data_IF_799894657660
#
_entry.id   IF_799894657660
#
_cell.length_a   1.000
_cell.length_b   1.000
_cell.length_c   1.000
_cell.angle_alpha   90.00
_cell.angle_beta   90.00
_cell.angle_gamma   90.00
#
_symmetry.space_group_name_H-M   'P 1'
#
loop_
_entity.id
_entity.type
_entity.pdbx_description
1 polymer ?
#
# COMPACT_ATOMS: atom_id res chain seq x y z
N UNK A 1 -12.60 -1.90 0.32
CA UNK A 1 -12.25 -0.79 1.55
C UNK A 1 -11.27 0.56 0.02
N UNK A 2 -11.97 1.63 0.93
CA UNK A 2 -11.73 3.01 0.40
C UNK A 2 -10.47 3.31 1.25
N UNK A 3 -9.41 3.68 0.79
CA UNK A 3 -8.52 4.25 1.55
C UNK A 3 -8.30 5.46 0.89
N UNK A 4 -8.10 6.76 2.10
CA UNK A 4 -8.20 8.33 1.20
C UNK A 4 -7.58 8.95 2.15
N UNK A 5 -6.43 10.02 1.99
CA UNK A 5 -5.38 10.58 2.92
C UNK A 5 -4.49 10.67 1.69
N UNK A 6 -3.34 11.12 2.44
CA UNK A 6 -1.98 11.71 1.30
C UNK A 6 -1.56 10.09 0.98
N UNK A 7 -0.51 10.09 -0.17
CA UNK A 7 -0.14 8.74 -0.81
C UNK A 7 0.54 8.21 -0.24
N UNK A 8 1.75 9.21 0.91
CA UNK A 8 2.36 7.83 2.30
C UNK A 8 1.17 7.38 2.87
N UNK A 9 0.12 7.81 3.67
CA UNK A 9 -0.95 7.59 4.16
C UNK A 9 -2.04 6.26 3.70
N UNK A 10 -2.23 6.66 2.12
CA UNK A 10 -2.34 5.62 1.63
C UNK A 10 -1.35 4.18 1.11
N UNK A 11 -0.31 4.56 0.72
CA UNK A 11 0.79 3.71 0.66
C UNK A 11 0.67 2.64 2.24
N UNK A 12 0.89 3.72 3.23
CA UNK A 12 1.13 2.51 4.63
C UNK A 12 -0.13 2.12 4.69
N UNK A 13 -1.40 2.32 4.90
CA UNK A 13 -2.45 1.33 5.06
C UNK A 13 -2.51 0.65 3.81
N UNK A 14 -2.12 0.48 3.05
CA UNK A 14 -1.89 -0.86 1.88
C UNK A 14 -1.24 -1.71 2.17
N UNK A 15 0.41 -1.27 2.62
CA UNK A 15 1.39 -2.17 3.06
C UNK A 15 0.89 -3.06 4.22
N UNK A 16 -0.17 -2.53 5.41
CA UNK A 16 -0.82 -2.86 6.32
C UNK A 16 -1.69 -3.85 6.06
N UNK A 17 -2.65 -3.54 5.32
CA UNK A 17 -3.02 -4.43 4.85
C UNK A 17 -2.88 -5.56 4.11
N UNK A 18 -2.14 -5.82 3.01
CA UNK A 18 -1.34 -6.76 2.64
C UNK A 18 -0.74 -7.32 3.15
N UNK A 19 0.01 -7.21 3.97
CA UNK A 19 0.95 -7.97 5.29
C UNK A 19 0.02 -8.83 6.44
N UNK A 20 -0.83 -8.35 6.36
CA UNK A 20 -1.98 -8.41 8.09
C UNK A 20 -3.17 -9.30 7.30
N UNK A 21 -3.29 -9.17 5.81
CA UNK A 21 -4.75 -9.57 5.27
C UNK A 21 -4.30 -10.85 4.53
N UNK A 22 -3.49 -10.69 3.33
CA UNK A 22 -2.65 -11.58 2.72
C UNK A 22 -1.74 -12.52 2.55
N UNK A 23 -1.20 -11.88 3.94
CA UNK A 23 0.45 -12.45 4.31
C UNK A 23 1.63 -11.94 3.43
N UNK A 24 1.28 -10.66 2.63
CA UNK A 24 2.62 -10.43 2.40
C UNK A 24 3.83 -9.70 2.79
N UNK A 25 4.94 -9.91 2.63
CA UNK A 25 6.49 -9.18 3.23
C UNK A 25 6.20 -8.05 3.01
N UNK A 26 6.43 -7.08 3.61
CA UNK A 26 7.06 -5.56 3.93
C UNK A 26 7.98 -5.45 3.25
N UNK A 27 8.39 -5.62 2.12
CA UNK A 27 10.18 -5.36 1.52
C UNK A 27 9.85 -3.82 1.44
N UNK A 28 11.15 -3.49 0.51
CA UNK A 28 10.80 -2.21 -0.27
C UNK A 28 10.32 -2.16 -1.46
N UNK A 29 10.92 -3.56 -2.10
CA UNK A 29 10.00 -3.57 -3.36
C UNK A 29 8.93 -3.67 -3.58
N UNK A 30 8.03 -4.25 -2.37
CA UNK A 30 6.58 -4.63 -2.21
C UNK A 30 6.12 -3.37 -2.18
N UNK A 31 6.59 -2.36 -1.59
CA UNK A 31 6.36 -1.05 -1.24
C UNK A 31 6.24 -0.11 -3.03
N UNK A 32 7.36 -0.51 -3.35
CA UNK A 32 7.38 0.24 -4.30
C UNK A 32 6.38 -0.44 -5.89
N UNK A 33 6.08 -1.51 -5.36
CA UNK A 33 5.25 -2.16 -6.60
C UNK A 33 4.00 -1.22 -6.41
N UNK A 34 3.35 -1.08 -4.95
CA UNK A 34 2.32 -0.74 -4.86
C UNK A 34 2.21 0.82 -5.13
N UNK A 35 3.39 1.73 -4.65
CA UNK A 35 2.79 3.00 -4.81
C UNK A 35 2.77 3.12 -6.49
N UNK A 36 3.30 2.19 -7.53
CA UNK A 36 3.17 2.31 -8.68
C UNK A 36 1.49 2.03 -9.42
N UNK A 37 0.81 1.45 -8.11
CA UNK A 37 -0.89 1.23 -8.50
C UNK A 37 -1.27 2.16 -7.93
N UNK A 38 -1.02 2.67 -6.91
CA UNK A 38 -1.58 3.91 -6.64
C UNK A 38 -1.41 5.12 -7.95
N UNK A 39 -3.43 5.04 -8.36
CA UNK A 39 -2.95 5.84 -9.25
C UNK A 39 -3.48 7.72 -8.83
N UNK A 40 -3.14 8.48 -9.62
CA UNK A 40 -3.00 9.88 -9.23
C UNK A 40 -4.67 9.71 -10.02
N UNK A 41 -6.08 10.32 -8.93
CA UNK A 41 -6.72 10.83 -9.21
C UNK A 41 -7.24 11.91 -9.95
#
# INVERSE_FOLDING_TARGET
>A
MKISGTEDEVLEAAVQHAASAHGHENTPEFREELRQMLKDE
#
